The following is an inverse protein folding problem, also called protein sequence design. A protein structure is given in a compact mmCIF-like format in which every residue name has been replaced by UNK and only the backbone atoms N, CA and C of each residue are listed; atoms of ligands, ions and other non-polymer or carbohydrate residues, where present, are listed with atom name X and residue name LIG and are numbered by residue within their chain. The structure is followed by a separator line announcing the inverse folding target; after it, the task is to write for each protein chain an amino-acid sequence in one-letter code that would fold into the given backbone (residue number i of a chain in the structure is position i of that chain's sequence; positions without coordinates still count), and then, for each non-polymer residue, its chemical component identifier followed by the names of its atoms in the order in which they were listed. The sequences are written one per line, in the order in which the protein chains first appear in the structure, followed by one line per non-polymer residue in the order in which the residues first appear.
data_IF_097740056442
#
_entry.id   IF_097740056442
#
_cell.length_a   1.000
_cell.length_b   1.000
_cell.length_c   1.000
_cell.angle_alpha   90.00
_cell.angle_beta   90.00
_cell.angle_gamma   90.00
#
_symmetry.space_group_name_H-M   'P 1'
#
loop_
_entity.id
_entity.type
_entity.pdbx_description
1 polymer ?
#
# COMPACT_ATOMS: atom_id res chain seq x y z
N UNK A 1 -17.00 -0.59 -39.20
CA UNK A 1 -17.95 -1.14 -37.92
C UNK A 1 -17.19 -2.73 -37.79
N UNK A 2 -16.48 -3.21 -36.46
CA UNK A 2 -15.63 -4.27 -36.30
C UNK A 2 -14.84 -4.19 -35.90
N UNK A 3 -13.99 -3.19 -35.22
CA UNK A 3 -12.85 -3.85 -34.31
C UNK A 3 -13.35 -3.77 -32.98
N UNK A 4 -13.75 -4.61 -32.54
CA UNK A 4 -14.13 -5.14 -31.43
C UNK A 4 -12.80 -5.45 -30.63
N UNK A 5 -12.52 -4.54 -29.79
CA UNK A 5 -10.99 -4.79 -28.77
C UNK A 5 -11.27 -6.47 -28.26
N UNK A 6 -10.65 -7.37 -28.80
CA UNK A 6 -10.54 -8.31 -28.14
C UNK A 6 -10.04 -8.27 -26.56
N UNK A 7 -11.45 -8.09 -25.96
CA UNK A 7 -11.00 -7.67 -24.52
C UNK A 7 -11.13 -9.21 -23.94
N UNK A 8 -10.09 -9.68 -24.05
CA UNK A 8 -9.62 -10.98 -23.36
C UNK A 8 -9.75 -11.07 -22.24
N UNK A 9 -11.01 -11.57 -21.82
CA UNK A 9 -11.44 -11.83 -20.50
C UNK A 9 -10.82 -12.74 -19.38
N UNK A 10 -10.83 -12.02 -18.14
CA UNK A 10 -9.82 -12.73 -17.35
C UNK A 10 -10.09 -14.53 -17.15
N UNK A 11 -11.75 -14.90 -17.82
CA UNK A 11 -11.42 -16.32 -18.32
C UNK A 11 -10.36 -16.94 -19.09
N UNK A 12 -10.45 -16.42 -20.07
CA UNK A 12 -8.91 -16.83 -20.70
C UNK A 12 -7.62 -17.11 -19.76
N UNK A 13 -7.40 -15.91 -19.12
CA UNK A 13 -5.99 -16.42 -18.21
C UNK A 13 -6.08 -17.52 -17.60
N UNK A 14 -7.42 -18.00 -17.33
CA UNK A 14 -7.73 -19.39 -15.88
C UNK A 14 -7.06 -20.42 -16.68
N UNK A 15 -6.88 -20.64 -18.22
CA UNK A 15 -6.96 -21.79 -19.33
C UNK A 15 -5.74 -22.21 -19.10
N UNK A 16 -4.61 -21.19 -18.75
CA UNK A 16 -3.40 -21.23 -18.89
C UNK A 16 -3.07 -21.59 -17.18
N UNK A 17 -3.49 -22.65 -16.56
CA UNK A 17 -3.45 -23.24 -15.23
C UNK A 17 -2.38 -23.16 -14.57
N UNK A 18 -1.02 -23.87 -15.33
CA UNK A 18 0.13 -24.52 -14.97
C UNK A 18 1.65 -23.88 -15.12
N UNK A 19 1.14 -22.62 -16.41
CA UNK A 19 2.66 -21.96 -16.59
C UNK A 19 2.56 -20.09 -16.70
N UNK A 20 1.82 -19.62 -15.73
CA UNK A 20 2.06 -18.28 -15.36
C UNK A 20 4.08 -18.00 -14.95
N UNK A 21 4.54 -17.65 -15.77
CA UNK A 21 5.60 -17.51 -16.26
C UNK A 21 5.81 -15.49 -16.38
N UNK A 22 7.25 -15.28 -15.37
CA UNK A 22 7.48 -13.66 -15.42
C UNK A 22 7.54 -13.01 -16.93
N UNK A 23 8.00 -14.05 -17.61
CA UNK A 23 7.72 -13.44 -19.23
C UNK A 23 6.38 -13.59 -20.14
N UNK A 24 6.23 -14.33 -19.74
CA UNK A 24 4.56 -14.52 -20.22
C UNK A 24 3.68 -13.21 -20.29
N UNK A 25 3.56 -12.76 -18.67
CA UNK A 25 3.53 -11.45 -18.14
C UNK A 25 4.19 -10.44 -18.97
N UNK A 26 5.03 -10.41 -19.05
CA UNK A 26 5.93 -9.46 -20.11
C UNK A 26 5.42 -9.38 -21.29
N UNK A 27 5.00 -9.96 -21.88
CA UNK A 27 4.44 -10.18 -23.37
C UNK A 27 3.21 -9.67 -23.47
N UNK A 28 2.20 -10.23 -22.41
CA UNK A 28 0.85 -9.63 -22.43
C UNK A 28 1.15 -8.76 -21.86
N UNK A 29 1.83 -7.81 -20.81
CA UNK A 29 1.91 -6.31 -20.46
C UNK A 29 2.56 -5.35 -21.87
N UNK A 30 3.42 -6.10 -22.18
CA UNK A 30 4.39 -5.01 -23.10
C UNK A 30 4.27 -5.27 -24.72
N UNK A 31 3.16 -6.04 -25.58
CA UNK A 31 3.49 -6.21 -26.89
C UNK A 31 4.80 -5.47 -27.63
N UNK A 32 5.50 -5.76 -28.09
CA UNK A 32 6.86 -4.89 -29.05
C UNK A 32 6.58 -3.81 -29.91
N UNK A 33 5.21 -3.81 -30.07
CA UNK A 33 5.05 -2.92 -31.27
C UNK A 33 3.81 -1.85 -31.08
N UNK A 34 3.44 -1.03 -29.94
CA UNK A 34 2.48 0.04 -29.90
C UNK A 34 2.95 1.08 -29.10
N UNK A 35 2.80 2.12 -30.11
CA UNK A 35 2.71 3.82 -29.80
C UNK A 35 2.21 3.60 -28.46
N UNK A 36 2.13 4.75 -27.33
CA UNK A 36 1.29 4.74 -26.20
C UNK A 36 0.72 5.34 -26.24
N UNK A 37 -0.84 5.17 -26.48
CA UNK A 37 -2.17 5.63 -26.82
C UNK A 37 -2.87 5.73 -25.65
N UNK A 38 -3.46 6.45 -25.09
CA UNK A 38 -3.67 7.04 -23.89
C UNK A 38 -5.05 6.01 -23.02
N UNK A 39 -5.80 5.58 -24.45
CA UNK A 39 -6.43 3.99 -24.52
C UNK A 39 -5.80 2.86 -24.04
N UNK A 40 -4.97 2.74 -24.90
CA UNK A 40 -4.33 1.80 -24.61
C UNK A 40 -3.70 1.36 -22.81
N UNK A 41 -3.35 2.54 -22.63
CA UNK A 41 -2.58 2.52 -21.26
C UNK A 41 -3.72 2.11 -20.04
N UNK A 42 -4.62 3.10 -20.41
CA UNK A 42 -6.26 2.58 -19.69
C UNK A 42 -6.33 1.32 -19.62
N UNK A 43 -7.01 0.66 -20.89
CA UNK A 43 -6.85 -0.74 -20.76
C UNK A 43 -5.37 -1.74 -19.79
N UNK A 44 -4.43 -1.40 -20.09
CA UNK A 44 -3.25 -1.80 -19.87
C UNK A 44 -3.21 -1.66 -17.92
N UNK A 45 -3.41 -0.74 -17.82
CA UNK A 45 -4.07 -0.34 -16.47
C UNK A 45 -4.90 -1.62 -15.86
N UNK A 46 -6.15 -1.61 -16.43
CA UNK A 46 -7.41 -2.54 -15.72
C UNK A 46 -7.24 -3.77 -16.16
N UNK A 47 -6.11 -4.47 -16.82
CA UNK A 47 -5.78 -5.82 -17.25
C UNK A 47 -4.63 -6.01 -16.17
N UNK A 48 -3.96 -5.10 -15.58
CA UNK A 48 -2.41 -5.49 -14.24
C UNK A 48 -3.55 -5.29 -13.56
N UNK A 49 -4.11 -4.81 -13.01
CA UNK A 49 -5.38 -4.69 -11.65
C UNK A 49 -6.17 -5.89 -11.82
N UNK A 50 -7.04 -6.74 -12.80
CA UNK A 50 -7.23 -7.79 -12.81
C UNK A 50 -6.86 -8.95 -12.35
N UNK A 51 -5.46 -9.15 -13.67
CA UNK A 51 -4.73 -10.12 -13.07
C UNK A 51 -4.01 -10.31 -11.31
N UNK A 52 -3.59 -9.03 -11.23
CA UNK A 52 -3.24 -9.02 -9.65
C UNK A 52 -4.81 -9.29 -8.60
N UNK A 53 -5.50 -9.41 -8.77
CA UNK A 53 -6.88 -9.72 -8.39
C UNK A 53 -6.79 -11.25 -8.03
N UNK A 54 -7.00 -12.12 -9.49
CA UNK A 54 -6.78 -13.24 -9.64
C UNK A 54 -5.53 -14.18 -8.99
N UNK A 55 -4.53 -13.20 -8.84
CA UNK A 55 -3.65 -13.65 -8.67
C UNK A 55 -3.40 -13.72 -6.83
N UNK A 56 -4.13 -12.73 -6.46
CA UNK A 56 -4.78 -12.46 -5.07
C UNK A 56 -5.74 -13.82 -4.65
N UNK A 57 -6.37 -13.86 -5.83
CA UNK A 57 -7.54 -14.76 -5.08
C UNK A 57 -7.07 -16.28 -4.91
N UNK A 58 -6.33 -16.35 -5.77
CA UNK A 58 -5.71 -17.87 -6.01
C UNK A 58 -4.36 -18.15 -4.90
N UNK A 59 -3.94 -16.94 -4.10
CA UNK A 59 -3.11 -17.21 -3.07
C UNK A 59 -1.77 -17.16 -3.70
N UNK A 60 -1.52 -16.88 -4.83
CA UNK A 60 -0.28 -16.94 -5.85
C UNK A 60 0.98 -15.45 -5.43
N UNK A 61 1.07 -15.75 -3.81
CA UNK A 61 1.93 -14.60 -3.48
C UNK A 61 3.37 -14.38 -4.60
N UNK A 62 4.06 -15.37 -4.61
CA UNK A 62 5.08 -15.00 -5.66
C UNK A 62 4.98 -14.58 -7.18
N UNK A 63 4.27 -15.20 -7.83
CA UNK A 63 3.65 -14.46 -8.50
C UNK A 63 3.08 -12.96 -8.76
N UNK A 64 2.34 -12.56 -7.89
CA UNK A 64 2.15 -11.32 -7.68
C UNK A 64 3.31 -10.13 -7.26
N UNK A 65 4.03 -10.86 -6.15
CA UNK A 65 5.32 -10.10 -6.10
C UNK A 65 6.29 -9.50 -7.73
N UNK A 66 6.34 -10.96 -8.23
CA UNK A 66 6.93 -10.47 -9.30
C UNK A 66 6.07 -9.93 -10.48
N UNK A 67 4.89 -9.62 -10.29
CA UNK A 67 4.15 -8.90 -11.48
C UNK A 67 4.22 -7.62 -10.72
N UNK A 68 4.81 -6.88 -9.33
CA UNK A 68 5.01 -5.63 -9.11
C UNK A 68 6.04 -5.37 -9.80
N UNK A 69 7.41 -6.54 -9.58
CA UNK A 69 8.47 -5.75 -10.17
C UNK A 69 8.66 -5.53 -12.00
N UNK A 70 7.68 -6.49 -12.80
CA UNK A 70 7.55 -6.37 -14.23
C UNK A 70 6.91 -4.85 -14.51
N UNK A 71 6.18 -4.51 -13.55
CA UNK A 71 5.12 -3.41 -13.84
C UNK A 71 6.10 -2.31 -13.54
N UNK A 72 7.13 -2.13 -13.11
CA UNK A 72 7.71 -0.64 -12.98
C UNK A 72 8.30 -0.16 -13.99
N UNK A 73 9.09 -0.51 -15.36
CA UNK A 73 9.21 -0.04 -16.28
C UNK A 73 7.44 0.81 -16.82
N UNK A 74 6.76 -0.10 -16.72
CA UNK A 74 5.09 0.23 -17.32
C UNK A 74 4.71 2.07 -16.45
N UNK A 75 5.29 2.06 -15.29
CA UNK A 75 4.92 2.91 -14.78
C UNK A 75 5.78 4.51 -14.76
N UNK A 76 6.51 4.11 -15.42
CA UNK A 76 7.43 5.27 -16.07
C UNK A 76 6.28 6.22 -17.41
N UNK A 77 5.79 5.07 -17.84
CA UNK A 77 4.79 5.64 -18.92
C UNK A 77 3.46 6.52 -18.65
N UNK A 78 2.98 6.33 -17.39
CA UNK A 78 2.15 6.96 -16.83
C UNK A 78 2.07 7.76 -15.88
N UNK A 79 1.25 8.63 -15.47
CA UNK A 79 1.39 9.87 -14.40
C UNK A 79 1.86 9.14 -13.75
N UNK A 80 2.47 10.28 -12.33
CA UNK A 80 2.94 9.74 -11.24
C UNK A 80 1.97 9.96 -10.21
N UNK A 81 1.11 10.21 -10.42
CA UNK A 81 -0.60 9.98 -9.63
C UNK A 81 -0.74 8.72 -10.08
N UNK A 82 -1.58 8.24 -11.26
CA UNK A 82 -1.98 6.98 -11.69
C UNK A 82 -0.72 6.19 -11.15
N UNK A 83 0.46 6.03 -11.64
CA UNK A 83 1.72 5.21 -10.81
C UNK A 83 1.41 4.91 -9.22
N UNK A 84 1.47 6.18 -8.45
CA UNK A 84 1.44 6.01 -7.00
C UNK A 84 -0.31 5.26 -6.99
N UNK A 85 -1.14 4.98 -7.43
CA UNK A 85 -2.23 4.55 -7.41
C UNK A 85 -2.18 3.20 -7.61
N UNK A 86 -1.67 3.05 -8.54
CA UNK A 86 -1.50 1.62 -9.13
C UNK A 86 -0.81 0.48 -8.57
N UNK A 87 0.47 1.16 -7.41
CA UNK A 87 1.63 0.26 -7.21
C UNK A 87 1.06 0.01 -6.08
N UNK A 88 0.32 1.29 -5.15
CA UNK A 88 -0.42 0.87 -4.05
C UNK A 88 -1.18 -0.22 -3.63
N UNK A 89 -2.45 -0.20 -4.73
CA UNK A 89 -3.21 -1.02 -5.01
C UNK A 89 -2.59 -2.22 -5.01
N UNK A 90 -1.74 -2.68 -6.01
CA UNK A 90 -1.10 -3.97 -5.88
C UNK A 90 0.04 -4.42 -4.88
N UNK A 91 0.53 -3.56 -3.79
CA UNK A 91 0.96 -3.70 -3.05
C UNK A 91 0.13 -3.85 -1.60
N UNK A 92 -1.43 -3.60 -1.83
CA UNK A 92 -2.58 -3.39 -0.52
C UNK A 92 -3.00 -4.77 -0.93
N UNK A 93 -3.24 -5.53 -2.05
CA UNK A 93 -3.29 -6.69 -2.25
C UNK A 93 -2.64 -7.73 -2.38
N UNK A 94 -1.29 -7.39 -2.26
CA UNK A 94 -0.14 -8.38 -1.86
C UNK A 94 -0.10 -8.62 0.36
N UNK A 95 -0.50 -7.57 0.50
CA UNK A 95 -0.35 -7.38 1.83
C UNK A 95 -1.59 -8.33 2.62
N UNK A 96 -2.57 -7.94 1.78
CA UNK A 96 -4.02 -8.57 2.56
C UNK A 96 -4.15 -10.60 2.07
N UNK A 97 -3.16 -10.57 1.17
CA UNK A 97 -2.97 -12.17 1.25
C UNK A 97 -2.18 -12.53 2.63
N UNK A 98 -3.53 -13.32 3.44
CA UNK A 98 -2.75 -13.75 4.39
C UNK A 98 -1.63 -14.85 4.39
N UNK A 99 -0.80 -15.22 3.46
CA UNK A 99 -0.01 -15.85 2.73
C UNK A 99 1.52 -15.21 3.75
N UNK A 100 1.87 -15.33 5.28
CA UNK A 100 2.43 -15.43 6.18
C UNK A 100 4.13 -16.22 5.38
N UNK A 101 4.64 -15.04 4.31
CA UNK A 101 5.05 -15.84 3.54
C UNK A 101 6.81 -15.41 3.53
N UNK A 102 6.65 -14.30 5.03
CA UNK A 102 8.06 -13.96 4.93
C UNK A 102 8.74 -12.61 4.13
N UNK A 103 7.59 -12.58 2.87
CA UNK A 103 8.70 -11.86 1.83
C UNK A 103 7.56 -10.38 1.96
N UNK A 104 6.46 -10.20 2.67
CA UNK A 104 5.29 -8.50 2.90
C UNK A 104 7.04 -7.89 3.09
N UNK A 105 7.40 -7.81 3.88
CA UNK A 105 8.70 -6.36 4.68
C UNK A 105 9.82 -6.35 3.45
N UNK A 106 10.67 -7.49 2.96
CA UNK A 106 11.07 -7.62 1.85
C UNK A 106 10.95 -6.85 0.49
N UNK A 107 9.50 -6.80 0.51
CA UNK A 107 8.55 -6.57 -1.06
C UNK A 107 8.69 -4.94 -0.53
N UNK A 108 8.02 -4.49 0.80
CA UNK A 108 7.77 -3.16 0.65
C UNK A 108 9.41 -2.56 0.90
N UNK A 109 10.42 -2.72 1.37
CA UNK A 109 11.44 -2.47 1.58
C UNK A 109 12.02 -2.13 -0.20
N UNK A 110 11.53 -2.83 -1.14
CA UNK A 110 12.32 -2.79 -2.36
C UNK A 110 11.48 -2.10 -3.21
N UNK A 111 10.19 -2.14 -2.91
CA UNK A 111 9.24 -0.92 -3.62
C UNK A 111 9.71 0.77 -3.15
N UNK A 112 9.91 0.69 -1.56
CA UNK A 112 10.71 2.02 -1.11
C UNK A 112 11.97 2.57 -1.55
N UNK A 113 12.77 1.73 -2.13
CA UNK A 113 13.85 1.81 -2.36
C UNK A 113 14.04 2.66 -4.03
N UNK A 114 12.93 1.44 -4.50
CA UNK A 114 12.50 1.80 -5.94
C UNK A 114 12.16 3.43 -5.71
N UNK A 115 11.12 3.57 -5.31
CA UNK A 115 10.12 4.75 -5.02
C UNK A 115 11.34 5.97 -4.71
N UNK A 116 12.47 5.70 -3.96
CA UNK A 116 13.41 6.61 -3.61
C UNK A 116 14.23 7.16 -4.87
N UNK A 117 14.87 5.95 -5.51
CA UNK A 117 15.99 5.88 -7.13
C UNK A 117 15.12 6.98 -7.86
N UNK A 118 13.41 6.82 -8.24
CA UNK A 118 12.70 7.40 -8.91
C UNK A 118 12.35 8.52 -8.52
N UNK A 119 12.42 8.98 -7.35
CA UNK A 119 12.13 10.76 -6.30
C UNK A 119 11.04 10.60 -6.61
N UNK A 120 9.80 9.89 -5.90
CA UNK A 120 8.56 9.46 -5.90
C UNK A 120 8.30 9.62 -4.74
N UNK A 121 8.49 10.46 -3.92
CA UNK A 121 8.04 10.72 -2.80
C UNK A 121 7.20 10.32 -1.93
N UNK A 122 6.06 11.13 -2.81
CA UNK A 122 4.37 10.40 -2.64
C UNK A 122 4.09 9.32 -2.30
N UNK A 123 4.49 8.29 -3.16
CA UNK A 123 4.68 6.97 -3.28
C UNK A 123 5.50 6.37 -1.99
N UNK A 124 6.68 6.67 -2.06
CA UNK A 124 7.44 6.38 -1.12
C UNK A 124 6.94 6.29 0.56
N UNK A 125 6.21 7.70 0.68
CA UNK A 125 5.72 8.01 2.08
C UNK A 125 4.48 7.35 2.17
N UNK A 126 3.97 6.78 0.88
CA UNK A 126 2.71 5.81 1.34
C UNK A 126 3.01 4.18 1.52
N UNK A 127 4.22 3.97 0.77
CA UNK A 127 4.59 2.93 1.25
C UNK A 127 5.18 2.36 2.76
N UNK A 128 5.76 3.68 3.13
CA UNK A 128 6.76 3.85 4.22
C UNK A 128 5.83 3.67 5.54
N UNK A 129 4.27 4.37 5.49
CA UNK A 129 3.24 4.34 6.24
C UNK A 129 2.83 2.66 6.26
N UNK A 130 2.57 2.08 4.83
CA UNK A 130 1.98 1.15 5.04
C UNK A 130 3.35 -0.14 5.44
N UNK A 131 4.38 -0.12 4.93
CA UNK A 131 5.52 -0.50 6.19
C UNK A 131 5.19 -0.94 7.65
N UNK A 132 4.92 0.82 8.17
CA UNK A 132 4.76 0.59 9.91
C UNK A 132 3.82 -0.25 10.28
N UNK A 133 2.58 -0.17 9.32
CA UNK A 133 1.10 -0.62 9.57
C UNK A 133 1.92 -2.49 9.41
N UNK A 134 2.73 -3.08 8.79
CA UNK A 134 3.16 -4.11 8.80
C UNK A 134 4.13 -4.25 9.99
N UNK A 135 4.86 -3.71 10.56
CA UNK A 135 5.54 -3.52 11.96
C UNK A 135 4.78 -3.68 12.92
N UNK A 136 3.71 -3.20 12.48
CA UNK A 136 2.94 -3.70 13.90
C UNK A 136 2.20 -4.17 13.77
N UNK A 137 1.63 -5.47 12.59
CA UNK A 137 1.43 -6.58 12.76
C UNK A 137 1.80 -7.71 13.34
N UNK A 138 3.38 -7.13 12.73
CA UNK A 138 4.28 -8.41 13.11
C UNK A 138 4.99 -8.23 14.10
N UNK A 139 4.52 -7.19 14.99
CA UNK A 139 4.99 -7.24 16.66
C UNK A 139 6.44 -6.58 16.16
N UNK A 140 6.73 -5.86 15.52
CA UNK A 140 8.38 -5.14 15.28
C UNK A 140 8.22 -3.51 15.58
N UNK A 141 7.57 -3.36 16.96
CA UNK A 141 7.54 -2.04 17.09
C UNK A 141 8.51 -1.31 17.60
N UNK A 142 9.78 -1.87 17.09
CA UNK A 142 10.88 -0.65 17.58
C UNK A 142 11.21 0.12 16.15
N UNK A 143 11.38 -0.96 15.03
CA UNK A 143 11.29 -0.52 13.79
C UNK A 143 10.61 0.21 13.31
N UNK A 144 9.22 -0.23 13.52
CA UNK A 144 7.81 1.13 13.56
C UNK A 144 8.00 2.24 14.09
N UNK A 145 8.42 2.17 15.22
CA UNK A 145 8.73 3.93 15.97
C UNK A 145 9.65 4.52 15.27
N UNK A 146 11.21 3.84 14.62
CA UNK A 146 12.19 4.38 14.23
C UNK A 146 11.34 5.21 13.24
N UNK A 147 10.83 4.42 11.68
CA UNK A 147 10.78 4.82 10.55
C UNK A 147 9.31 5.72 11.00
N UNK A 148 8.64 5.90 11.67
CA UNK A 148 7.07 6.09 12.03
C UNK A 148 7.78 7.87 12.08
N UNK A 149 8.59 8.11 13.45
CA UNK A 149 9.52 9.38 13.98
C UNK A 149 10.04 9.88 12.51
N UNK A 150 10.52 9.50 12.03
CA UNK A 150 11.21 9.68 10.68
C UNK A 150 10.25 10.13 9.81
N UNK A 151 9.18 10.07 9.55
CA UNK A 151 8.29 10.16 8.36
C UNK A 151 7.44 11.23 8.79
N UNK A 152 7.21 11.55 10.24
CA UNK A 152 6.05 12.61 10.96
C UNK A 152 6.75 13.56 10.45
N UNK A 153 8.33 13.36 10.54
CA UNK A 153 8.79 14.62 10.80
C UNK A 153 8.64 15.73 9.06
N UNK A 154 8.44 14.28 8.24
CA UNK A 154 8.65 15.10 7.01
C UNK A 154 6.98 15.29 6.73
N UNK A 155 6.06 14.77 6.74
CA UNK A 155 4.45 15.03 6.92
C UNK A 155 3.95 15.98 7.48
N UNK A 156 4.53 16.57 8.76
CA UNK A 156 4.58 17.53 9.41
C UNK A 156 4.79 19.26 8.43
N UNK A 157 5.76 18.61 7.65
CA UNK A 157 5.85 19.93 6.38
C UNK A 157 5.55 19.76 5.49
N UNK A 158 4.15 18.49 5.23
CA UNK A 158 3.30 18.52 4.09
C UNK A 158 2.29 18.35 4.63
N UNK A 159 1.12 19.39 3.13
CA UNK A 159 -0.49 19.35 3.52
C UNK A 159 -0.94 17.71 3.35
N UNK A 160 -0.36 16.50 3.23
CA UNK A 160 -1.34 15.24 2.78
C UNK A 160 -1.56 15.09 4.51
N UNK A 161 -2.61 15.80 5.16
CA UNK A 161 -2.82 15.88 6.81
C UNK A 161 -4.27 14.37 6.59
N UNK A 162 -4.36 13.66 5.61
CA UNK A 162 -5.19 12.22 5.68
C UNK A 162 -3.95 11.49 5.84
N UNK A 163 -2.70 11.28 5.40
CA UNK A 163 -1.91 10.46 5.84
C UNK A 163 -0.74 10.65 6.82
N UNK A 164 -0.67 11.76 7.40
CA UNK A 164 -0.33 12.55 8.61
C UNK A 164 -0.99 11.60 9.92
N UNK A 165 -2.56 11.75 10.01
CA UNK A 165 -3.28 11.40 10.61
C UNK A 165 -3.32 9.48 11.02
N UNK A 166 -3.49 8.98 9.51
CA UNK A 166 -3.31 7.46 9.98
C UNK A 166 -1.92 7.05 10.50
N UNK A 167 -0.29 7.83 9.83
CA UNK A 167 0.92 7.65 10.72
C UNK A 167 0.57 8.22 12.17
N UNK A 168 0.15 9.11 12.71
CA UNK A 168 -0.31 9.60 14.41
C UNK A 168 -0.74 8.64 15.03
N UNK A 169 -1.91 8.13 14.11
CA UNK A 169 -2.70 7.01 14.81
C UNK A 169 -1.84 5.53 14.93
N UNK A 170 -1.31 4.99 13.50
CA UNK A 170 -0.11 3.82 14.35
C UNK A 170 0.71 4.55 15.18
N UNK A 171 1.30 5.40 15.46
CA UNK A 171 2.10 6.04 16.57
C UNK A 171 1.86 5.36 17.84
N UNK A 172 0.34 5.93 18.33
CA UNK A 172 -0.17 5.83 19.23
C UNK A 172 -0.31 4.06 19.10
N UNK A 173 -0.95 3.51 18.60
CA UNK A 173 -1.36 1.71 18.57
C UNK A 173 -0.05 1.02 19.17
N UNK A 174 0.91 1.92 18.27
CA UNK A 174 2.67 1.02 18.48
C UNK A 174 2.99 1.20 19.90
N UNK A 175 2.67 3.07 20.39
CA UNK A 175 3.19 2.90 21.87
C UNK A 175 2.18 2.43 23.13
N UNK A 176 0.77 2.19 22.73
CA UNK A 176 -0.01 1.45 23.47
C UNK A 176 0.79 0.05 23.48
N UNK A 177 1.23 -0.59 22.99
CA UNK A 177 1.45 -2.14 22.49
C UNK A 177 2.70 -2.48 23.27
N UNK A 178 3.72 -1.39 23.21
CA UNK A 178 4.75 -0.99 24.27
C UNK A 178 4.33 -0.90 25.13
N UNK A 179 3.19 -0.51 26.15
CA UNK A 179 2.34 -0.49 27.36
C UNK A 179 2.96 1.67 27.75
N UNK A 180 3.21 2.25 26.57
CA UNK A 180 3.84 3.60 26.58
C UNK A 180 2.40 4.37 26.92
N UNK A 181 1.24 4.54 28.04
CA UNK A 181 0.41 4.79 27.74
C UNK A 181 0.52 6.25 27.93
N UNK A 182 1.34 7.25 28.05
CA UNK A 182 1.52 8.45 28.01
C UNK A 182 1.87 9.08 26.53
N UNK A 183 2.52 8.47 25.87
CA UNK A 183 3.10 9.16 24.75
C UNK A 183 2.17 8.47 24.07
N UNK A 184 1.39 7.17 24.13
CA UNK A 184 0.38 6.76 23.29
C UNK A 184 -0.94 7.80 23.04
N UNK A 185 -1.33 8.29 24.28
CA UNK A 185 -1.84 9.51 24.72
C UNK A 185 -1.66 10.78 24.13
N UNK A 186 -0.28 10.94 23.95
CA UNK A 186 -0.08 12.22 23.21
C UNK A 186 -0.01 12.30 21.74
N UNK A 187 0.48 10.94 21.03
CA UNK A 187 -0.29 10.58 19.67
C UNK A 187 -1.22 10.93 19.38
N UNK A 188 -2.40 10.01 20.23
CA UNK A 188 -3.34 10.09 19.88
C UNK A 188 -4.39 11.36 19.52
N UNK A 189 -3.77 12.35 20.67
CA UNK A 189 -4.10 13.92 20.73
C UNK A 189 -4.00 14.80 19.56
N UNK A 190 -2.63 14.14 18.83
CA UNK A 190 -2.33 15.14 17.86
C UNK A 190 -2.90 13.93 16.96
N UNK A 191 -3.13 13.34 16.65
CA UNK A 191 -3.58 12.74 15.64
C UNK A 191 -4.81 13.30 15.54
N UNK A 192 -6.07 13.54 16.62
CA UNK A 192 -7.19 14.42 16.65
C UNK A 192 -7.10 15.78 16.30
N UNK A 193 -6.05 16.43 16.74
CA UNK A 193 -6.31 18.08 16.68
C UNK A 193 -5.91 17.90 15.28
N UNK A 194 -5.27 17.19 14.40
CA UNK A 194 -4.91 16.88 12.65
C UNK A 194 -6.04 16.49 12.40
N UNK A 195 -7.09 15.78 12.66
CA UNK A 195 -7.87 15.67 11.97
C UNK A 195 -8.94 16.39 12.19
N UNK A 196 -9.14 16.80 13.01
CA UNK A 196 -10.11 18.06 13.21
C UNK A 196 -10.08 19.12 11.96
N UNK A 197 -8.66 19.55 11.61
CA UNK A 197 -8.35 20.20 10.59
C UNK A 197 -9.09 19.86 9.24
N UNK A 198 -9.30 18.57 9.20
CA UNK A 198 -9.65 17.54 7.39
C UNK A 198 -11.06 17.44 7.74
N UNK A 199 -11.62 17.25 6.58
CA UNK A 199 -13.21 16.39 6.24
C UNK A 199 -12.23 14.89 6.56
N UNK A 200 -12.51 14.02 7.92
CA UNK A 200 -11.90 12.91 7.94
C UNK A 200 -12.89 11.94 7.08
N UNK A 201 -12.33 10.50 6.50
CA UNK A 201 -12.73 9.50 6.45
C UNK A 201 -13.66 8.90 7.31
N UNK A 202 -14.60 7.98 7.10
CA UNK A 202 -15.75 7.25 8.13
C UNK A 202 -14.45 6.53 9.25
N UNK A 203 -14.26 5.48 8.58
CA UNK A 203 -13.53 4.46 8.58
C UNK A 203 -11.88 5.40 9.30
N UNK A 204 -11.59 5.99 8.94
CA UNK A 204 -10.32 6.72 9.88
C UNK A 204 -10.78 7.30 11.13
N UNK A 205 -12.02 8.39 10.72
CA UNK A 205 -13.00 8.61 12.02
C UNK A 205 -12.70 7.43 13.37
N UNK A 206 -13.53 6.10 12.76
CA UNK A 206 -13.96 5.35 13.75
C UNK A 206 -12.41 4.58 14.20
N UNK A 207 -11.44 4.37 13.46
CA UNK A 207 -10.38 4.12 14.24
C UNK A 207 -9.59 5.16 15.16
N UNK A 208 -9.99 6.46 14.79
CA UNK A 208 -9.36 7.40 16.19
C UNK A 208 -10.08 6.70 17.18
N UNK A 209 -11.86 6.78 17.54
CA UNK A 209 -12.30 6.32 18.17
C UNK A 209 -12.54 5.39 18.83
N UNK A 210 -11.80 4.13 18.28
CA UNK A 210 -11.75 3.22 18.80
C UNK A 210 -10.22 3.00 19.63
N UNK A 211 -9.62 3.67 18.87
CA UNK A 211 -7.90 4.04 20.04
C UNK A 211 -7.96 4.95 21.66
N UNK A 212 -9.75 5.73 20.75
CA UNK A 212 -9.74 6.58 22.34
C UNK A 212 -10.42 5.52 23.32
N UNK A 213 -11.34 4.74 22.87
CA UNK A 213 -11.70 3.81 23.63
C UNK A 213 -10.58 2.53 24.01
N UNK A 214 -9.69 2.35 23.54
CA UNK A 214 -9.18 1.14 24.00
C UNK A 214 -7.94 2.05 25.01
N UNK A 215 -7.53 3.25 24.68
CA UNK A 215 -6.68 4.01 26.05
C UNK A 215 -7.26 4.27 27.14
N UNK A 216 -8.59 4.83 27.17
CA UNK A 216 -9.54 5.23 28.06
C UNK A 216 -9.48 3.98 29.07
N UNK A 217 -9.85 2.71 28.50
CA UNK A 217 -10.08 1.53 29.23
C UNK A 217 -8.90 0.43 29.92
N UNK A 218 -7.83 1.05 28.98
CA UNK A 218 -6.24 0.87 29.83
C UNK A 218 -6.41 1.45 31.03
N UNK A 219 -6.06 2.62 31.00
CA UNK A 219 -6.84 4.00 31.91
C UNK A 219 -7.48 3.80 33.51
N UNK A 220 -8.27 2.98 33.12
CA UNK A 220 -9.46 2.61 34.48
C UNK A 220 -9.22 1.29 35.35
N UNK A 221 -8.11 0.43 34.10
CA UNK A 221 -8.03 -0.71 34.73
C UNK A 221 -6.39 -0.34 35.95
N UNK A 222 -5.79 0.81 35.88
CA UNK A 222 -4.82 1.11 36.46
C UNK A 222 -3.05 -0.06 36.49
N UNK A 223 -2.97 -0.23 35.12
CA UNK A 223 -1.75 -0.68 34.41
C UNK A 223 -0.67 0.26 33.79
#
# INVERSE_FOLDING_TARGET
MAAAAAVLNGRDVLAQKENFNVDIVKQFVFPKDVQPDEEIIRVKEQSLLDLAKVLAESGKAKELAGLIKVTRPFLGLVSKAKATKLVRTLVDLFLDMEASTGLEVEMCLECIEWAKQEKRNYLRQALEARLISLYYDTGKFTEALSLGSTLLKELKKLDDKNLLVEVQLLESKVYHSLTNFPRARAALTAARTTANGIYCPPKLQAALDMQSGILHAADEKGL
#
